data_IF_213681372338
#
_entry.id   IF_213681372338
#
_cell.length_a   1.000
_cell.length_b   1.000
_cell.length_c   1.000
_cell.angle_alpha   90.00
_cell.angle_beta   90.00
_cell.angle_gamma   90.00
#
_symmetry.space_group_name_H-M   'P 1'
#
loop_
_entity.id
_entity.type
_entity.pdbx_description
1 polymer ?
#
# COMPACT_ATOMS: atom_id res chain seq x y z
N UNK A 1 -35.43 -26.54 -17.85
CA UNK A 1 -34.73 -25.92 -17.09
C UNK A 1 -33.61 -24.91 -17.29
N UNK A 2 -33.68 -23.73 -17.04
CA UNK A 2 -32.79 -22.82 -17.38
C UNK A 2 -31.24 -23.39 -17.06
N UNK A 3 -30.35 -23.12 -18.23
CA UNK A 3 -29.18 -23.51 -17.67
C UNK A 3 -28.33 -21.76 -16.68
N UNK A 4 -27.80 -22.31 -16.10
CA UNK A 4 -27.14 -20.58 -15.24
C UNK A 4 -25.52 -20.80 -15.66
N UNK A 5 -25.75 -19.74 -15.71
CA UNK A 5 -24.12 -19.61 -15.81
C UNK A 5 -23.48 -18.61 -14.68
N UNK A 6 -22.62 -19.04 -14.05
CA UNK A 6 -22.09 -18.52 -12.84
C UNK A 6 -20.96 -17.07 -13.36
N UNK A 7 -20.86 -16.14 -12.88
CA UNK A 7 -20.05 -14.99 -12.89
C UNK A 7 -19.48 -14.46 -11.83
N UNK A 8 -18.22 -14.35 -12.10
CA UNK A 8 -16.66 -14.34 -10.80
C UNK A 8 -16.18 -13.34 -11.04
N UNK A 9 -16.20 -12.00 -10.30
CA UNK A 9 -14.78 -11.58 -10.03
C UNK A 9 -14.20 -11.56 -9.09
N UNK A 10 -12.52 -11.23 -9.89
CA UNK A 10 -11.44 -11.41 -8.38
C UNK A 10 -11.15 -10.03 -8.55
N UNK A 11 -10.50 -9.60 -7.43
CA UNK A 11 -9.87 -7.97 -7.18
C UNK A 11 -8.29 -8.75 -6.28
N UNK A 12 -7.22 -8.55 -6.93
CA UNK A 12 -5.96 -8.89 -6.24
C UNK A 12 -5.59 -7.55 -6.13
N UNK A 13 -4.93 -7.96 -4.55
CA UNK A 13 -3.76 -6.45 -4.27
C UNK A 13 -2.13 -7.35 -4.30
N UNK A 14 -1.41 -6.83 -5.21
CA UNK A 14 0.20 -6.95 -4.60
C UNK A 14 1.17 -5.71 -4.80
N UNK A 15 1.95 -6.31 -3.63
CA UNK A 15 3.16 -5.08 -3.07
C UNK A 15 4.02 -4.96 -4.01
N UNK A 16 4.06 -4.01 -4.23
CA UNK A 16 5.48 -3.95 -5.72
C UNK A 16 6.61 -3.73 -4.40
N UNK A 17 7.50 -4.64 -5.17
CA UNK A 17 9.11 -4.78 -4.18
C UNK A 17 9.75 -3.51 -5.10
N UNK A 18 9.48 -2.27 -3.69
CA UNK A 18 10.39 -1.18 -4.01
C UNK A 18 10.87 -0.65 -2.52
N UNK A 19 12.24 -0.01 -2.77
CA UNK A 19 13.01 -0.02 -1.60
C UNK A 19 12.56 1.25 -0.81
N UNK A 20 11.66 2.15 -1.40
CA UNK A 20 10.36 2.83 -0.95
C UNK A 20 9.05 3.26 -0.61
N UNK A 21 8.30 3.83 -0.13
CA UNK A 21 6.96 3.80 -0.36
C UNK A 21 6.55 4.46 -1.65
N UNK A 22 5.47 4.97 -1.81
CA UNK A 22 4.86 5.10 -2.96
C UNK A 22 5.02 6.67 -3.14
N UNK A 23 5.04 7.30 -1.96
CA UNK A 23 4.52 8.77 -1.91
C UNK A 23 5.70 9.47 -0.87
N UNK A 24 6.73 8.32 0.03
CA UNK A 24 7.54 8.75 0.33
C UNK A 24 9.12 8.26 0.27
N UNK A 25 9.66 8.48 0.81
CA UNK A 25 11.24 8.27 0.83
C UNK A 25 11.39 7.00 2.32
N UNK A 26 10.65 6.85 2.98
CA UNK A 26 10.31 5.62 4.11
C UNK A 26 10.62 4.29 3.47
N UNK A 27 11.22 3.47 4.13
CA UNK A 27 11.42 2.01 3.33
C UNK A 27 10.02 1.55 3.96
N UNK A 28 10.37 0.13 3.53
CA UNK A 28 9.67 -1.08 4.19
C UNK A 28 10.32 -2.17 4.49
N UNK A 29 10.27 -3.20 5.36
CA UNK A 29 10.80 -4.20 5.70
C UNK A 29 9.43 -5.00 6.93
N UNK A 30 9.20 -6.04 6.60
CA UNK A 30 8.23 -7.40 7.14
C UNK A 30 8.99 -6.90 8.46
N UNK A 31 8.07 -7.04 9.37
CA UNK A 31 8.53 -7.14 10.87
C UNK A 31 8.96 -6.20 11.56
N UNK A 32 9.52 -4.71 10.91
CA UNK A 32 10.09 -3.86 11.58
C UNK A 32 9.25 -3.40 12.68
N UNK A 33 9.84 -2.84 13.66
CA UNK A 33 8.99 -2.14 14.54
C UNK A 33 8.25 -1.22 14.44
N UNK A 34 6.67 -1.09 15.76
CA UNK A 34 5.59 -0.18 15.40
C UNK A 34 6.45 0.92 15.11
N UNK A 35 5.16 1.86 13.81
CA UNK A 35 6.49 3.55 13.58
C UNK A 35 7.08 3.71 13.55
N UNK A 36 8.84 3.06 13.00
CA UNK A 36 10.16 2.79 13.33
C UNK A 36 10.07 3.25 11.27
N UNK A 37 9.18 3.00 10.65
CA UNK A 37 9.31 3.24 9.26
C UNK A 37 8.44 3.90 8.54
N UNK A 38 8.19 5.49 9.26
CA UNK A 38 7.14 6.36 9.18
C UNK A 38 8.00 7.74 9.20
N UNK A 39 7.31 8.67 7.88
CA UNK A 39 7.81 10.16 7.60
C UNK A 39 6.71 10.75 8.06
N UNK A 40 6.74 11.86 8.59
CA UNK A 40 5.81 12.74 8.46
C UNK A 40 4.90 12.76 7.65
N UNK A 41 5.22 12.94 6.46
CA UNK A 41 4.17 12.51 5.49
C UNK A 41 2.84 10.72 5.71
N UNK A 42 3.83 10.04 6.23
CA UNK A 42 2.95 8.76 5.99
C UNK A 42 1.87 9.24 7.56
N UNK A 43 2.32 9.89 8.57
CA UNK A 43 1.69 10.30 9.63
C UNK A 43 0.32 10.96 9.49
N UNK A 44 0.07 11.49 7.97
CA UNK A 44 -0.40 12.70 7.61
C UNK A 44 -0.20 13.93 8.37
N UNK A 45 0.66 14.06 8.67
CA UNK A 45 1.04 15.35 9.46
C UNK A 45 0.49 17.03 8.47
N UNK A 46 -0.10 18.05 8.97
CA UNK A 46 0.00 18.98 8.52
C UNK A 46 1.09 19.52 7.70
N UNK A 47 0.43 20.01 5.96
CA UNK A 47 1.71 20.66 5.67
C UNK A 47 2.67 19.93 4.85
N UNK A 48 2.60 18.46 5.01
CA UNK A 48 3.34 17.45 4.24
C UNK A 48 2.68 17.23 2.76
N UNK A 49 3.20 17.32 1.45
CA UNK A 49 3.22 16.94 0.56
C UNK A 49 3.56 15.57 0.26
N UNK A 50 2.98 14.83 -0.81
CA UNK A 50 3.69 13.26 -1.69
C UNK A 50 4.73 13.70 -2.46
N UNK A 51 5.69 12.93 -2.61
CA UNK A 51 7.02 12.75 -3.47
C UNK A 51 7.71 12.04 -3.77
N UNK A 52 7.41 11.56 -5.48
CA UNK A 52 8.03 10.12 -5.84
C UNK A 52 9.64 9.92 -5.59
#
# INVERSE_FOLDING_TARGET
LKDWEGVVGLEVHVQIASESKLFSASPYSFGAPPNSQVSPFDASVPGTLPVS
#
